data_IF_124705668036
#
_entry.id   IF_124705668036
#
_cell.length_a   1.000
_cell.length_b   1.000
_cell.length_c   1.000
_cell.angle_alpha   90.00
_cell.angle_beta   90.00
_cell.angle_gamma   90.00
#
_symmetry.space_group_name_H-M   'P 1'
#
loop_
_entity.id
_entity.type
_entity.pdbx_description
1 polymer ?
#
# COMPACT_ATOMS: atom_id res chain seq x y z
N UNK A 1 74.97 -2.80 -24.82
CA UNK A 1 74.58 -3.42 -23.37
C UNK A 1 72.96 -3.31 -23.27
N UNK A 2 72.65 -4.66 -22.92
CA UNK A 2 70.97 -4.99 -22.28
C UNK A 2 70.72 -4.52 -21.41
N UNK A 3 70.02 -4.04 -20.30
CA UNK A 3 69.60 -4.59 -19.33
C UNK A 3 69.26 -5.28 -18.51
N UNK A 4 70.00 -6.09 -17.57
CA UNK A 4 69.72 -7.44 -17.03
C UNK A 4 67.98 -7.94 -16.60
N UNK A 5 67.63 -8.31 -16.98
CA UNK A 5 65.81 -8.65 -16.76
C UNK A 5 66.46 -10.08 -15.22
N UNK A 6 66.79 -8.63 -14.07
CA UNK A 6 67.19 -9.41 -12.74
C UNK A 6 65.89 -8.78 -11.37
N UNK A 7 65.02 -8.19 -11.97
CA UNK A 7 64.40 -7.19 -10.37
C UNK A 7 62.75 -7.45 -10.94
N UNK A 8 62.19 -8.72 -11.02
CA UNK A 8 60.99 -9.06 -11.95
C UNK A 8 60.09 -9.60 -10.68
N UNK A 9 60.97 -10.66 -9.83
CA UNK A 9 60.37 -11.28 -8.81
C UNK A 9 60.43 -11.08 -7.37
N UNK A 10 60.41 -9.39 -7.51
CA UNK A 10 59.37 -9.10 -6.07
C UNK A 10 58.17 -8.82 -6.60
N UNK A 11 57.06 -9.10 -5.30
CA UNK A 11 55.92 -8.88 -6.38
C UNK A 11 55.58 -7.25 -5.52
N UNK A 12 55.13 -6.51 -6.57
CA UNK A 12 55.46 -4.97 -6.48
C UNK A 12 54.35 -4.74 -5.21
N UNK A 13 54.27 -4.58 -4.07
CA UNK A 13 53.34 -4.28 -3.26
C UNK A 13 53.70 -2.90 -3.08
N UNK A 14 52.53 -2.44 -3.38
CA UNK A 14 52.11 -0.94 -3.02
C UNK A 14 52.48 -0.98 -1.52
N UNK A 15 53.69 0.03 -1.12
CA UNK A 15 53.39 0.67 0.13
C UNK A 15 52.34 1.28 0.56
N UNK A 16 51.71 0.81 1.65
CA UNK A 16 50.22 1.37 2.44
C UNK A 16 50.79 2.20 3.04
N UNK A 17 50.87 3.56 2.65
CA UNK A 17 51.57 4.43 3.93
C UNK A 17 50.14 4.89 4.55
N UNK A 18 50.72 5.48 5.75
CA UNK A 18 49.50 5.70 7.10
C UNK A 18 48.42 6.53 5.78
N UNK A 19 49.12 8.01 4.94
CA UNK A 19 48.06 8.41 4.60
C UNK A 19 47.22 7.89 3.06
N UNK A 20 48.14 7.02 2.63
CA UNK A 20 46.99 6.27 1.56
C UNK A 20 46.13 5.17 2.42
N UNK A 21 46.30 4.70 3.28
CA UNK A 21 44.83 4.05 4.13
C UNK A 21 43.77 4.93 4.51
N UNK A 22 44.13 5.76 4.98
CA UNK A 22 43.56 7.29 5.54
C UNK A 22 42.30 8.23 4.14
N UNK A 23 43.33 7.37 2.71
CA UNK A 23 42.31 7.80 2.05
C UNK A 23 41.79 6.66 1.32
N UNK A 24 41.89 5.54 1.38
CA UNK A 24 41.18 4.18 1.29
C UNK A 24 39.93 4.31 1.64
N UNK A 25 40.25 4.18 3.37
CA UNK A 25 38.92 3.96 4.27
C UNK A 25 37.62 5.31 3.66
N UNK A 26 38.87 6.66 3.37
CA UNK A 26 37.50 7.63 3.35
C UNK A 26 36.95 7.50 1.87
N UNK A 27 37.84 6.83 0.85
CA UNK A 27 36.85 5.92 -0.34
C UNK A 27 35.99 5.46 -0.13
N UNK A 28 36.14 4.58 1.11
CA UNK A 28 35.21 3.17 1.38
C UNK A 28 33.94 3.71 2.48
N UNK A 29 33.91 4.84 2.81
CA UNK A 29 33.16 5.50 3.97
C UNK A 29 32.36 6.58 3.04
N UNK A 30 32.91 7.08 1.89
CA UNK A 30 32.02 7.60 1.32
C UNK A 30 30.93 7.24 0.02
N UNK A 31 32.04 5.78 -0.42
CA UNK A 31 30.84 4.73 -1.18
C UNK A 31 29.62 4.31 -0.43
N UNK A 32 29.89 3.94 0.71
CA UNK A 32 29.06 3.34 1.53
C UNK A 32 27.88 4.42 2.11
N UNK A 33 27.91 5.69 2.27
CA UNK A 33 27.36 6.68 2.18
C UNK A 33 26.57 6.64 1.31
N UNK A 34 26.60 6.64 0.02
CA UNK A 34 26.32 7.02 -0.84
C UNK A 34 25.07 5.60 -1.61
N UNK A 35 25.82 4.50 -1.43
CA UNK A 35 25.36 3.20 -1.23
C UNK A 35 23.79 3.37 -0.35
N UNK A 36 23.95 3.53 0.65
CA UNK A 36 22.55 3.59 1.90
C UNK A 36 22.29 4.92 1.32
N UNK A 37 22.06 5.88 1.06
CA UNK A 37 21.59 6.97 0.49
C UNK A 37 20.92 6.54 -0.78
N UNK A 38 21.52 5.98 -1.53
CA UNK A 38 20.82 5.24 -2.93
C UNK A 38 19.44 4.58 -2.49
N UNK A 39 20.03 3.52 -1.60
CA UNK A 39 19.27 2.59 -0.90
C UNK A 39 17.41 3.25 -0.33
N UNK A 40 18.32 4.45 0.51
CA UNK A 40 17.05 4.48 1.45
C UNK A 40 15.85 5.66 0.51
N UNK A 41 16.46 6.29 -0.68
CA UNK A 41 15.91 6.56 -1.76
C UNK A 41 15.06 6.23 -2.53
N UNK A 42 15.13 4.86 -3.24
CA UNK A 42 14.04 4.10 -3.86
C UNK A 42 13.52 2.99 -2.70
N UNK A 43 13.67 3.36 -1.51
CA UNK A 43 12.86 2.49 -0.43
C UNK A 43 11.47 3.95 -0.32
N UNK A 44 11.94 5.19 -0.07
CA UNK A 44 10.64 5.92 -0.12
C UNK A 44 10.54 6.74 -1.28
N UNK A 45 11.09 6.51 -2.75
CA UNK A 45 10.52 6.61 -4.14
C UNK A 45 9.33 5.37 -4.63
N UNK A 46 9.56 3.95 -4.02
CA UNK A 46 8.46 3.45 -4.02
C UNK A 46 7.05 3.32 -3.10
N UNK A 47 7.43 3.74 -2.35
CA UNK A 47 6.18 4.35 -1.15
C UNK A 47 5.61 5.60 -1.20
N UNK A 48 6.40 6.32 -1.70
CA UNK A 48 5.55 7.89 -2.29
C UNK A 48 4.47 7.25 -3.84
N UNK A 49 5.41 6.73 -4.35
CA UNK A 49 4.77 6.57 -6.22
C UNK A 49 3.65 5.55 -5.39
N UNK A 50 3.91 4.06 -4.85
CA UNK A 50 2.37 3.81 -4.56
C UNK A 50 1.09 4.83 -3.49
N UNK A 51 1.28 5.24 -2.75
CA UNK A 51 0.09 6.42 -1.80
C UNK A 51 0.03 7.29 -3.28
N UNK A 52 0.56 7.64 -4.00
CA UNK A 52 0.22 8.62 -4.87
C UNK A 52 -0.76 7.85 -6.22
N UNK A 53 -0.04 6.76 -7.01
CA UNK A 53 -1.13 6.29 -7.79
C UNK A 53 -2.12 5.44 -6.88
N UNK A 54 -2.34 4.94 -5.71
CA UNK A 54 -3.41 4.42 -4.96
C UNK A 54 -4.71 5.89 -4.78
N UNK A 55 -4.19 6.99 -4.13
CA UNK A 55 -4.78 8.05 -4.55
C UNK A 55 -5.23 8.78 -5.48
N UNK A 56 -4.75 9.00 -6.69
CA UNK A 56 -5.36 8.64 -8.07
C UNK A 56 -5.91 8.08 -8.59
N UNK A 57 -6.07 6.36 -8.02
CA UNK A 57 -6.97 5.65 -8.83
C UNK A 57 -8.32 5.88 -7.68
N UNK A 58 -8.50 6.25 -6.87
CA UNK A 58 -9.75 6.07 -5.82
C UNK A 58 -9.83 7.74 -6.16
N UNK A 59 -9.48 9.11 -6.53
CA UNK A 59 -9.90 9.92 -6.59
C UNK A 59 -10.67 9.99 -8.49
N UNK A 60 -10.28 8.54 -8.90
CA UNK A 60 -11.08 8.75 -10.75
C UNK A 60 -10.55 9.77 -11.37
N UNK A 61 -11.33 9.75 -12.38
CA UNK A 61 -10.70 11.13 -13.31
C UNK A 61 -11.49 12.03 -13.29
N UNK A 62 -10.12 12.94 -12.97
CA UNK A 62 -10.37 14.92 -13.45
C UNK A 62 -9.73 14.72 -14.61
N UNK A 63 -9.51 13.81 -15.72
CA UNK A 63 -9.07 14.15 -17.04
C UNK A 63 -10.24 14.51 -18.00
N UNK A 64 -9.88 16.33 -18.15
CA UNK A 64 -11.21 16.40 -18.75
C UNK A 64 -11.43 16.16 -20.53
N UNK A 65 -12.05 14.85 -20.54
CA UNK A 65 -13.43 14.94 -21.21
C UNK A 65 -13.93 16.00 -21.76
N UNK A 66 -14.25 16.43 -23.10
CA UNK A 66 -15.58 17.68 -22.79
C UNK A 66 -16.78 16.84 -22.18
N UNK A 67 -17.57 17.87 -20.94
CA UNK A 67 -18.51 18.10 -20.78
C UNK A 67 -19.58 17.97 -21.64
N UNK A 68 -20.24 16.91 -22.06
CA UNK A 68 -21.25 17.35 -22.89
C UNK A 68 -21.87 18.67 -22.75
N UNK A 69 -22.20 19.42 -23.68
CA UNK A 69 -22.30 20.93 -22.81
C UNK A 69 -23.29 21.53 -22.54
N UNK A 70 -24.08 20.45 -21.80
CA UNK A 70 -25.45 20.43 -21.46
C UNK A 70 -26.18 20.03 -20.09
N UNK A 71 -24.96 20.39 -18.44
CA UNK A 71 -25.54 20.29 -17.56
C UNK A 71 -24.84 20.95 -16.56
N UNK A 72 -25.62 22.03 -16.14
CA UNK A 72 -25.25 23.30 -15.28
C UNK A 72 -25.39 22.56 -14.08
N UNK A 73 -24.19 22.36 -13.47
CA UNK A 73 -23.90 22.20 -11.69
C UNK A 73 -22.36 21.97 -11.53
N UNK A 74 -22.27 23.03 -10.52
CA UNK A 74 -21.34 23.35 -9.69
C UNK A 74 -21.01 22.15 -8.67
N UNK A 75 -20.47 21.25 -9.12
CA UNK A 75 -20.45 19.85 -7.75
C UNK A 75 -19.41 18.52 -8.84
N UNK A 76 -18.02 18.60 -8.55
CA UNK A 76 -17.62 17.83 -8.80
C UNK A 76 -17.83 16.57 -8.61
N UNK A 77 -18.78 15.96 -9.08
CA UNK A 77 -19.59 14.83 -8.72
C UNK A 77 -18.61 13.37 -9.48
N UNK A 78 -17.28 12.95 -8.52
CA UNK A 78 -16.57 11.94 -8.75
C UNK A 78 -17.41 10.88 -8.73
N UNK A 79 -18.04 10.21 -9.87
CA UNK A 79 -18.49 9.06 -10.09
C UNK A 79 -18.16 7.69 -10.34
N UNK A 80 -16.86 7.85 -10.38
CA UNK A 80 -15.81 6.52 -10.98
C UNK A 80 -16.30 5.00 -10.72
N UNK A 81 -16.63 5.19 -9.23
CA UNK A 81 -16.82 3.98 -8.40
C UNK A 81 -18.59 3.58 -8.85
N UNK A 82 -19.68 4.49 -9.55
CA UNK A 82 -21.01 3.73 -9.51
C UNK A 82 -21.12 3.37 -11.50
N UNK A 83 -21.26 1.66 -11.27
CA UNK A 83 -21.08 1.62 -12.45
C UNK A 83 -22.07 0.59 -12.33
N UNK A 84 -22.36 0.55 -13.74
CA UNK A 84 -23.62 -0.33 -14.34
C UNK A 84 -23.99 -1.78 -14.41
N UNK A 85 -22.57 -2.06 -15.15
CA UNK A 85 -22.24 -3.20 -15.67
C UNK A 85 -21.20 -4.16 -14.34
N UNK A 86 -20.85 -5.32 -13.84
CA UNK A 86 -19.99 -6.37 -13.44
C UNK A 86 -18.98 -5.91 -13.83
N UNK A 87 -17.56 -5.49 -12.96
CA UNK A 87 -16.39 -5.27 -13.09
C UNK A 87 -16.01 -6.84 -13.78
N UNK A 88 -15.37 -7.03 -14.97
CA UNK A 88 -14.51 -8.01 -15.27
C UNK A 88 -12.65 -7.61 -15.28
N UNK A 89 -12.30 -6.89 -15.20
CA UNK A 89 -10.63 -6.20 -14.80
C UNK A 89 -10.55 -5.08 -13.76
N UNK A 90 -9.17 -5.37 -13.09
CA UNK A 90 -9.18 -4.12 -12.68
C UNK A 90 -8.84 -2.73 -13.46
N UNK A 91 -9.15 -1.47 -12.30
CA UNK A 91 -9.17 -0.41 -12.89
C UNK A 91 -7.75 0.32 -13.52
N UNK A 92 -7.53 0.81 -14.75
CA UNK A 92 -6.59 0.97 -15.82
C UNK A 92 -5.53 1.79 -14.80
N UNK A 93 -5.55 2.30 -13.66
CA UNK A 93 -4.49 3.43 -12.93
C UNK A 93 -4.08 2.34 -12.36
N UNK A 94 -4.70 1.14 -11.52
CA UNK A 94 -3.87 0.16 -10.74
C UNK A 94 -3.57 -1.18 -11.34
N UNK A 95 -3.68 -1.01 -12.76
CA UNK A 95 -2.99 -1.99 -13.40
C UNK A 95 -1.45 -1.22 -13.84
N UNK A 96 -1.61 0.17 -13.83
CA UNK A 96 -0.44 0.69 -14.30
C UNK A 96 0.59 0.33 -12.75
N UNK A 97 -0.06 0.87 -12.10
CA UNK A 97 0.25 0.62 -10.58
C UNK A 97 1.11 -0.81 -10.37
N UNK A 98 0.38 -1.30 -10.72
CA UNK A 98 1.05 -2.77 -11.16
C UNK A 98 2.22 -3.36 -11.64
N UNK A 99 1.80 -3.24 -12.98
CA UNK A 99 3.13 -3.31 -14.10
C UNK A 99 4.57 -2.27 -13.56
N UNK A 100 4.07 -0.89 -12.78
CA UNK A 100 5.13 -0.30 -12.20
C UNK A 100 6.40 -0.90 -11.09
N UNK A 101 5.48 -1.31 -10.23
CA UNK A 101 5.49 -2.31 -9.30
C UNK A 101 6.39 -4.00 -9.99
N UNK A 102 6.15 -4.77 -10.47
CA UNK A 102 6.58 -5.55 -11.04
C UNK A 102 7.81 -5.37 -12.03
N UNK A 103 8.18 -3.90 -12.90
CA UNK A 103 9.25 -3.33 -13.35
C UNK A 103 10.32 -2.47 -12.29
N UNK A 104 9.90 -2.49 -11.48
CA UNK A 104 10.68 -1.83 -10.42
C UNK A 104 11.60 -2.99 -9.30
N UNK A 105 10.70 -4.07 -9.09
CA UNK A 105 10.90 -5.41 -8.37
C UNK A 105 11.97 -6.24 -9.00
N UNK A 106 11.65 -6.30 -10.82
CA UNK A 106 12.80 -6.82 -11.76
C UNK A 106 13.96 -5.92 -11.68
N UNK A 107 13.62 -4.52 -12.05
CA UNK A 107 15.17 -4.22 -11.92
C UNK A 107 16.10 -3.75 -10.43
N UNK A 108 15.09 -3.95 -9.49
CA UNK A 108 15.94 -3.94 -7.69
C UNK A 108 15.99 -5.34 -7.93
N UNK A 109 15.94 -6.60 -8.34
CA UNK A 109 16.59 -7.89 -8.17
C UNK A 109 17.53 -8.08 -9.23
N UNK A 110 18.00 -7.36 -10.25
CA UNK A 110 19.22 -7.21 -10.84
C UNK A 110 20.21 -6.74 -10.13
N UNK A 111 20.27 -5.50 -9.80
CA UNK A 111 21.13 -4.40 -9.58
C UNK A 111 21.65 -4.87 -7.98
N UNK A 112 20.50 -5.18 -6.97
CA UNK A 112 20.85 -5.13 -5.72
C UNK A 112 20.86 -6.80 -5.15
N UNK A 113 21.32 -7.03 -3.83
CA UNK A 113 21.48 -8.04 -3.05
C UNK A 113 19.95 -8.16 -2.61
N UNK A 114 19.82 -9.56 -1.77
CA UNK A 114 19.01 -10.03 -1.48
C UNK A 114 18.22 -8.53 0.02
N UNK A 115 19.20 -8.61 1.13
CA UNK A 115 19.02 -7.54 1.99
C UNK A 115 18.76 -5.80 2.33
N UNK A 116 19.33 -5.78 0.54
CA UNK A 116 19.01 -4.64 0.12
C UNK A 116 17.39 -4.70 -0.31
N UNK A 117 17.23 -5.36 -1.16
CA UNK A 117 15.94 -5.83 -1.91
C UNK A 117 14.92 -5.37 -0.78
N UNK A 118 15.20 -6.60 0.34
CA UNK A 118 14.12 -6.94 1.79
C UNK A 118 13.71 -5.55 2.08
N UNK A 119 15.01 -4.63 2.17
CA UNK A 119 14.69 -3.38 2.98
C UNK A 119 13.93 -2.46 2.31
N UNK A 120 14.26 -2.15 0.81
CA UNK A 120 13.25 -1.44 0.31
C UNK A 120 11.77 -2.16 -0.07
N UNK A 121 11.23 -3.23 0.33
CA UNK A 121 10.07 -4.15 0.25
C UNK A 121 9.52 -3.90 1.68
N UNK A 122 10.32 -3.78 2.22
CA UNK A 122 9.62 -3.96 4.05
C UNK A 122 8.77 -3.37 4.26
N UNK A 123 7.63 -3.95 4.48
CA UNK A 123 6.15 -3.37 5.15
C UNK A 123 5.79 -2.76 3.66
N UNK A 124 5.88 -3.02 2.70
CA UNK A 124 5.18 -2.29 1.72
C UNK A 124 3.83 -2.56 1.10
N UNK A 125 3.59 -3.95 1.49
CA UNK A 125 2.33 -4.72 1.58
C UNK A 125 1.29 -3.30 2.25
N UNK A 126 1.43 -3.57 3.50
CA UNK A 126 0.99 -3.50 4.94
C UNK A 126 0.73 -1.33 4.64
N UNK A 127 1.67 -1.07 3.93
CA UNK A 127 1.47 0.78 3.47
C UNK A 127 0.56 0.35 2.20
N UNK A 128 0.59 -0.39 1.12
CA UNK A 128 -0.61 -0.41 0.29
C UNK A 128 -1.75 -0.44 0.85
N UNK A 129 -1.94 -1.61 1.68
CA UNK A 129 -3.28 -1.94 2.27
C UNK A 129 -3.62 -0.34 3.24
N UNK A 130 -2.72 0.04 3.80
CA UNK A 130 -3.43 1.59 4.79
C UNK A 130 -3.67 2.46 3.72
N UNK A 131 -2.87 2.89 2.51
CA UNK A 131 -2.98 3.45 1.55
C UNK A 131 -4.44 3.72 0.85
N UNK A 132 -4.80 1.95 0.58
CA UNK A 132 -6.22 2.09 -0.31
C UNK A 132 -7.46 2.42 0.78
N UNK A 133 -7.18 1.69 1.91
CA UNK A 133 -8.18 2.05 2.97
C UNK A 133 -8.62 3.80 2.71
N UNK A 134 -7.42 4.39 3.29
CA UNK A 134 -6.92 5.36 4.18
C UNK A 134 -7.86 6.35 2.38
N UNK A 135 -7.31 6.04 0.96
CA UNK A 135 -7.76 6.75 -0.03
C UNK A 135 -9.10 6.84 -0.14
N UNK A 136 -9.99 5.94 0.40
CA UNK A 136 -11.53 5.62 -0.27
C UNK A 136 -12.14 6.72 0.08
N UNK A 137 -12.01 7.93 1.57
CA UNK A 137 -12.16 9.34 1.43
C UNK A 137 -12.59 10.24 -0.02
N UNK A 138 -11.38 9.84 -1.03
CA UNK A 138 -11.77 10.27 -1.88
C UNK A 138 -12.52 9.55 -2.99
N UNK A 139 -12.99 8.31 -2.93
CA UNK A 139 -14.32 8.22 -3.65
C UNK A 139 -15.09 9.10 -3.22
N UNK A 140 -16.05 9.52 -4.17
CA UNK A 140 -17.38 10.35 -4.13
C UNK A 140 -18.52 9.67 -4.11
N UNK A 141 -18.97 8.48 -4.94
CA UNK A 141 -19.82 7.65 -4.19
C UNK A 141 -19.52 6.58 -5.13
N UNK A 142 -20.01 5.36 -4.67
CA UNK A 142 -19.68 3.88 -4.74
C UNK A 142 -21.32 3.22 -4.38
N UNK A 143 -21.17 2.16 -5.63
CA UNK A 143 -22.38 1.03 -6.00
C UNK A 143 -21.58 -0.54 -5.89
N UNK A 144 -22.48 -1.73 -5.20
CA UNK A 144 -21.72 -2.96 -5.32
C UNK A 144 -20.70 -3.48 -6.38
N UNK A 145 -21.03 -2.62 -7.71
CA UNK A 145 -20.42 -3.13 -8.87
C UNK A 145 -19.10 -2.22 -8.28
N UNK A 146 -18.85 -1.04 -8.00
CA UNK A 146 -17.79 -0.61 -7.90
C UNK A 146 -16.96 -1.03 -6.76
N UNK A 147 -17.67 -1.76 -5.44
CA UNK A 147 -17.20 -2.38 -4.68
C UNK A 147 -15.90 -3.74 -5.31
N UNK A 148 -17.07 -4.29 -5.88
CA UNK A 148 -16.77 -5.34 -6.82
C UNK A 148 -15.41 -4.72 -7.88
N UNK A 149 -15.35 -3.68 -8.33
CA UNK A 149 -14.03 -3.45 -8.93
C UNK A 149 -13.28 -3.40 -8.10
N UNK A 150 -13.45 -2.48 -7.09
CA UNK A 150 -11.98 -2.09 -5.87
C UNK A 150 -11.31 -3.69 -5.72
N UNK A 151 -12.45 -4.65 -5.59
CA UNK A 151 -12.01 -5.99 -4.89
C UNK A 151 -10.75 -6.71 -5.95
N UNK A 152 -11.27 -6.91 -7.33
CA UNK A 152 -10.50 -6.61 -8.31
C UNK A 152 -9.15 -6.00 -8.15
N UNK A 153 -8.97 -4.75 -7.89
CA UNK A 153 -7.75 -4.10 -7.37
C UNK A 153 -7.19 -4.28 -6.71
N UNK A 154 -7.52 -4.84 -5.39
CA UNK A 154 -7.21 -5.60 -4.31
C UNK A 154 -6.27 -6.43 -5.08
N UNK A 155 -7.12 -7.53 -5.22
CA UNK A 155 -6.42 -8.18 -5.55
C UNK A 155 -5.34 -8.75 -6.44
N UNK A 156 -5.10 -8.04 -8.17
CA UNK A 156 -3.81 -7.64 -8.71
C UNK A 156 -2.90 -6.93 -8.09
N UNK A 157 -3.25 -6.36 -7.05
CA UNK A 157 -1.80 -5.67 -5.86
C UNK A 157 -1.65 -6.46 -5.23
N UNK A 158 -2.34 -7.23 -4.43
CA UNK A 158 -1.79 -8.20 -3.47
C UNK A 158 -0.77 -9.16 -4.25
N UNK A 159 -1.36 -10.05 -5.34
CA UNK A 159 -0.80 -11.25 -6.16
C UNK A 159 0.44 -10.56 -6.65
N UNK A 160 0.56 -9.25 -6.92
CA UNK A 160 1.91 -8.89 -7.32
C UNK A 160 3.20 -8.59 -6.65
N UNK A 161 2.44 -7.92 -4.94
CA UNK A 161 3.33 -7.99 -4.01
C UNK A 161 4.04 -9.04 -3.58
N UNK A 162 3.52 -10.27 -3.46
CA UNK A 162 3.56 -11.70 -2.89
C UNK A 162 5.03 -11.77 -4.05
N UNK A 163 4.82 -11.66 -5.83
CA UNK A 163 5.64 -11.93 -6.64
C UNK A 163 6.97 -11.46 -5.93
N UNK A 164 6.72 -9.42 -5.71
CA UNK A 164 8.43 -8.69 -5.38
C UNK A 164 8.60 -8.96 -3.95
N UNK A 165 7.56 -9.04 -2.73
CA UNK A 165 8.19 -9.12 -1.60
C UNK A 165 9.00 -10.80 -1.48
N UNK A 166 8.52 -11.76 -1.80
CA UNK A 166 8.98 -13.64 -2.02
C UNK A 166 10.34 -13.44 -2.58
N UNK A 167 10.81 -12.83 -2.85
CA UNK A 167 12.26 -12.99 -3.38
C UNK A 167 13.17 -13.15 -2.08
N UNK A 168 12.88 -14.51 -1.46
CA UNK A 168 13.80 -15.13 -0.89
C UNK A 168 13.71 -16.38 0.62
N UNK A 169 13.13 -17.36 -0.13
CA UNK A 169 13.71 -18.25 0.62
C UNK A 169 15.06 -19.29 -0.13
N UNK A 170 16.39 -18.81 0.27
CA UNK A 170 17.02 -19.94 0.14
C UNK A 170 17.80 -20.19 0.87
N UNK A 171 18.05 -21.25 1.50
CA UNK A 171 18.90 -22.02 2.65
C UNK A 171 19.97 -21.97 2.00
N UNK A 172 21.12 -22.36 3.19
CA UNK A 172 22.21 -22.60 3.06
C UNK A 172 23.56 -21.92 2.53
N UNK A 173 24.39 -21.59 3.92
CA UNK A 173 26.09 -21.30 3.52
C UNK A 173 26.65 -20.46 2.42
N UNK A 174 26.96 -19.42 2.88
CA UNK A 174 27.75 -18.70 2.54
C UNK A 174 28.61 -17.29 3.41
N UNK A 175 29.81 -18.77 3.71
CA UNK A 175 30.45 -17.72 5.29
C UNK A 175 31.06 -16.45 4.57
N UNK A 176 30.77 -15.47 4.81
CA UNK A 176 31.24 -14.40 4.44
C UNK A 176 31.45 -13.59 6.09
N UNK A 177 32.87 -13.08 6.32
CA UNK A 177 33.46 -12.86 7.90
C UNK A 177 32.84 -11.70 8.05
N UNK A 178 31.79 -11.14 8.12
CA UNK A 178 31.66 -9.38 8.91
C UNK A 178 30.61 -9.91 10.12
N UNK A 179 31.12 -10.01 11.51
CA UNK A 179 30.09 -10.21 12.47
C UNK A 179 29.99 -9.06 12.69
N UNK A 180 28.31 -8.51 12.26
CA UNK A 180 27.94 -7.50 13.44
C UNK A 180 26.14 -8.05 13.71
N UNK A 181 25.77 -8.56 15.04
CA UNK A 181 24.82 -8.62 15.25
C UNK A 181 23.64 -10.14 14.70
N UNK A 182 23.73 -11.06 15.57
CA UNK A 182 23.14 -12.46 15.16
C UNK A 182 21.89 -12.65 15.53
N UNK A 183 21.40 -11.21 15.54
CA UNK A 183 19.57 -11.20 16.84
C UNK A 183 18.42 -11.19 16.58
N UNK A 184 18.68 -10.55 14.76
CA UNK A 184 17.43 -9.81 13.95
C UNK A 184 17.07 -10.96 12.87
N UNK A 185 17.47 -12.35 12.77
CA UNK A 185 17.32 -13.79 11.73
C UNK A 185 15.66 -13.81 12.14
N UNK A 186 15.00 -13.66 13.73
CA UNK A 186 13.70 -14.20 13.59
C UNK A 186 12.67 -13.00 13.07
N UNK A 187 12.73 -12.27 11.77
CA UNK A 187 11.63 -11.86 11.36
C UNK A 187 10.45 -12.64 10.57
N UNK A 188 10.08 -12.99 11.80
CA UNK A 188 8.49 -13.25 11.31
C UNK A 188 8.45 -13.36 9.58
N UNK A 189 7.93 -14.06 8.97
CA UNK A 189 7.71 -14.19 7.50
C UNK A 189 6.72 -13.01 7.64
N UNK A 190 6.97 -11.89 6.46
CA UNK A 190 6.11 -10.93 6.26
C UNK A 190 4.59 -11.73 5.20
N UNK A 191 3.65 -11.83 5.73
CA UNK A 191 2.85 -12.16 5.52
C UNK A 191 2.24 -11.45 4.48
N UNK A 192 2.63 -11.49 3.24
CA UNK A 192 2.09 -10.55 2.11
C UNK A 192 0.50 -10.68 1.87
N UNK A 193 -0.40 -9.83 2.60
CA UNK A 193 -1.71 -9.64 2.81
C UNK A 193 -2.21 -8.20 2.01
N UNK A 194 -3.43 -7.97 2.63
CA UNK A 194 -3.82 -6.71 2.27
C UNK A 194 -5.38 -6.81 2.97
N UNK A 195 -5.50 -7.03 4.00
CA UNK A 195 -6.59 -7.49 4.85
C UNK A 195 -7.52 -6.86 5.26
N UNK A 196 -6.81 -5.24 5.42
CA UNK A 196 -8.13 -4.39 5.85
C UNK A 196 -9.07 -4.18 4.66
N UNK A 197 -7.89 -3.98 3.48
CA UNK A 197 -8.66 -3.60 2.36
C UNK A 197 -10.03 -4.26 1.75
N UNK A 198 -9.88 -5.71 2.10
CA UNK A 198 -9.96 -6.93 1.71
C UNK A 198 -11.69 -6.37 3.10
N UNK A 199 -11.35 -6.41 4.44
CA UNK A 199 -12.14 -6.42 5.44
C UNK A 199 -12.82 -5.39 5.21
N UNK A 200 -12.54 -4.15 4.78
CA UNK A 200 -13.33 -2.84 4.34
C UNK A 200 -14.63 -2.89 3.37
N UNK A 201 -13.91 -3.96 1.95
CA UNK A 201 -15.09 -4.13 1.04
C UNK A 201 -15.95 -5.06 1.77
N UNK A 202 -15.23 -5.98 2.04
CA UNK A 202 -16.61 -7.06 2.66
C UNK A 202 -17.40 -6.60 4.03
N UNK A 203 -17.35 -5.53 4.12
CA UNK A 203 -18.26 -4.99 5.19
C UNK A 203 -19.33 -3.78 4.83
N UNK A 204 -18.52 -2.72 3.64
CA UNK A 204 -19.27 -2.14 2.49
C UNK A 204 -20.61 -3.30 1.93
N UNK A 205 -19.83 -4.49 1.15
CA UNK A 205 -21.04 -4.85 0.34
C UNK A 205 -21.59 -5.74 1.59
N UNK A 206 -22.14 -6.31 2.70
CA UNK A 206 -22.52 -6.87 4.29
C UNK A 206 -24.04 -5.43 4.26
N UNK A 207 -23.21 -4.23 4.18
CA UNK A 207 -24.30 -2.77 4.60
C UNK A 207 -23.65 -2.14 6.34
N UNK A 208 -24.24 -1.03 5.93
CA UNK A 208 -24.04 -0.04 7.45
C UNK A 208 -24.54 -0.73 8.53
N UNK A 209 -25.52 -1.60 8.43
CA UNK A 209 -26.01 -2.00 9.45
C UNK A 209 -24.86 -3.12 10.14
N UNK A 210 -24.58 -4.14 9.41
CA UNK A 210 -23.59 -5.41 10.03
C UNK A 210 -22.68 -4.70 10.37
N UNK A 211 -21.70 -3.61 9.41
CA UNK A 211 -20.85 -2.99 9.41
C UNK A 211 -20.65 -2.27 11.48
N UNK A 212 -21.64 -1.71 11.33
CA UNK A 212 -21.35 -0.75 12.88
C UNK A 212 -21.90 -2.20 14.29
N UNK A 213 -21.96 -3.23 13.85
CA UNK A 213 -22.44 -4.38 14.78
C UNK A 213 -20.60 -5.11 14.97
N UNK A 214 -20.16 -5.51 13.71
CA UNK A 214 -18.73 -6.21 13.50
C UNK A 214 -17.51 -4.96 14.26
N UNK A 215 -17.94 -3.31 14.06
CA UNK A 215 -17.40 -2.50 14.76
C UNK A 215 -17.09 -3.02 16.08
N UNK A 216 -18.66 -2.65 16.91
CA UNK A 216 -18.96 -2.60 18.30
C UNK A 216 -17.80 -4.12 18.79
N UNK A 217 -18.11 -5.89 18.35
CA UNK A 217 -17.82 -6.44 18.22
C UNK A 217 -16.11 -6.57 18.40
N UNK A 218 -15.05 -5.99 17.23
CA UNK A 218 -13.68 -5.62 17.04
C UNK A 218 -13.41 -4.95 18.05
N UNK A 219 -13.85 -3.67 18.52
CA UNK A 219 -14.33 -3.03 19.66
C UNK A 219 -13.80 -3.43 20.84
N UNK A 220 -14.76 -4.17 21.44
CA UNK A 220 -14.78 -5.21 22.41
C UNK A 220 -13.87 -6.00 22.66
N UNK A 221 -13.96 -7.12 21.42
CA UNK A 221 -12.35 -8.05 21.50
C UNK A 221 -11.23 -7.56 21.42
N UNK A 222 -10.56 -6.05 21.08
CA UNK A 222 -9.99 -5.21 21.24
C UNK A 222 -9.56 -4.88 22.28
N UNK A 223 -10.55 -4.28 22.87
CA UNK A 223 -10.64 -4.17 24.72
C UNK A 223 -10.21 -5.44 25.76
N UNK A 224 -10.54 -6.19 25.16
CA UNK A 224 -10.29 -7.99 25.91
C UNK A 224 -8.76 -7.91 25.72
N UNK A 225 -8.41 -8.85 24.16
CA UNK A 225 -7.14 -9.15 24.14
C UNK A 225 -6.37 -8.32 23.74
N UNK A 226 -6.66 -7.09 23.32
CA UNK A 226 -5.39 -6.28 23.42
C UNK A 226 -4.43 -6.50 21.71
N UNK A 227 -3.46 -6.09 21.77
CA UNK A 227 -2.48 -6.19 20.90
C UNK A 227 -2.58 -7.76 20.39
N UNK A 228 -2.89 -8.80 20.72
CA UNK A 228 -3.24 -10.36 20.45
C UNK A 228 -4.29 -10.42 19.54
N UNK A 229 -5.15 -9.74 19.21
CA UNK A 229 -5.80 -9.85 17.95
C UNK A 229 -5.24 -9.85 16.78
N UNK A 230 -4.39 -8.74 16.93
CA UNK A 230 -3.83 -8.48 15.44
C UNK A 230 -2.90 -9.65 14.98
N UNK A 231 -2.79 -10.88 15.71
CA UNK A 231 -1.92 -12.11 15.47
C UNK A 231 -2.81 -12.97 14.66
N UNK A 232 -4.43 -12.64 14.59
CA UNK A 232 -4.82 -13.33 13.50
C UNK A 232 -5.05 -12.97 12.09
N UNK A 233 -4.28 -12.28 11.62
CA UNK A 233 -4.15 -11.63 10.28
C UNK A 233 -5.31 -10.59 9.55
N UNK A 234 -6.45 -10.28 10.75
CA UNK A 234 -7.59 -9.25 10.26
C UNK A 234 -6.89 -8.12 10.35
N UNK A 235 -5.85 -7.42 10.67
CA UNK A 235 -5.16 -6.01 10.92
C UNK A 235 -5.72 -5.59 12.31
N UNK A 236 -5.48 -4.37 11.68
CA UNK A 236 -6.11 -3.60 13.17
C UNK A 236 -7.39 -3.19 12.80
N UNK A 237 -8.07 -2.46 14.29
CA UNK A 237 -9.50 -1.88 13.91
C UNK A 237 -9.36 -0.79 13.65
N UNK A 238 -10.28 -0.76 12.59
CA UNK A 238 -10.83 0.52 11.83
C UNK A 238 -10.28 1.98 12.77
N UNK A 239 -10.77 3.01 12.50
CA UNK A 239 -10.30 4.64 12.88
C UNK A 239 -11.93 4.94 12.89
N UNK A 240 -12.34 5.69 14.09
CA UNK A 240 -13.60 6.29 13.71
C UNK A 240 -13.52 6.79 11.86
N UNK A 241 -12.77 8.00 11.98
CA UNK A 241 -12.76 8.50 10.56
C UNK A 241 -13.32 7.50 9.55
N UNK A 242 -12.36 6.40 9.30
CA UNK A 242 -12.81 5.71 8.47
C UNK A 242 -13.63 4.21 8.38
N UNK A 243 -14.94 4.29 9.50
CA UNK A 243 -15.64 3.56 9.79
C UNK A 243 -16.87 4.44 9.24
N UNK A 244 -16.84 6.11 9.69
CA UNK A 244 -17.53 6.50 9.17
C UNK A 244 -17.33 7.05 7.67
N UNK A 245 -16.56 6.80 6.48
CA UNK A 245 -16.54 7.26 5.29
C UNK A 245 -16.82 5.59 4.86
N UNK A 246 -16.58 4.57 5.30
CA UNK A 246 -17.38 3.50 4.90
C UNK A 246 -19.00 3.39 5.13
N UNK A 247 -19.31 4.13 6.03
CA UNK A 247 -21.18 4.17 6.29
C UNK A 247 -21.55 5.21 5.58
N UNK A 248 -20.40 6.11 4.96
CA UNK A 248 -20.98 7.46 4.06
C UNK A 248 -20.77 6.43 3.03
N UNK A 249 -19.65 5.87 2.45
CA UNK A 249 -19.71 5.17 1.01
C UNK A 249 -21.11 4.36 0.94
N UNK A 250 -21.68 3.56 2.10
CA UNK A 250 -22.89 2.40 1.80
C UNK A 250 -24.31 3.48 1.53
N UNK A 251 -24.28 4.65 1.50
CA UNK A 251 -25.18 5.75 1.24
C UNK A 251 -25.18 6.34 0.37
N UNK A 252 -23.79 6.26 -0.80
CA UNK A 252 -23.45 7.63 -1.59
C UNK A 252 -24.07 7.09 -2.58
N UNK A 253 -24.14 5.95 -3.07
CA UNK A 253 -25.06 5.66 -4.46
C UNK A 253 -26.48 6.53 -4.24
N UNK A 254 -27.12 6.53 -3.60
CA UNK A 254 -28.33 7.04 -3.74
C UNK A 254 -28.54 8.51 -3.55
N UNK A 255 -27.61 8.84 -2.50
CA UNK A 255 -27.60 10.07 -2.45
C UNK A 255 -26.80 10.75 -3.41
N UNK A 256 -26.05 10.52 -4.19
CA UNK A 256 -25.11 11.14 -4.90
C UNK A 256 -25.04 10.71 -6.39
N UNK A 257 -25.58 9.74 -6.24
CA UNK A 257 -25.59 9.08 -7.94
C UNK A 257 -26.21 9.55 -9.03
N UNK A 258 -26.28 9.15 -10.09
CA UNK A 258 -27.10 10.06 -10.90
C UNK A 258 -28.22 9.84 -11.22
N UNK A 259 -29.16 8.64 -10.56
CA UNK A 259 -30.80 8.50 -10.24
C UNK A 259 -31.01 9.14 -8.77
N UNK A 260 -30.18 9.63 -8.17
CA UNK A 260 -30.51 10.07 -6.28
C UNK A 260 -31.42 10.97 -6.70
N UNK A 261 -31.43 12.25 -7.28
CA UNK A 261 -32.67 13.09 -7.24
C UNK A 261 -34.08 13.06 -7.95
N UNK A 262 -33.63 11.95 -8.93
CA UNK A 262 -35.29 11.30 -9.99
C UNK A 262 -35.82 10.72 -8.45
N UNK A 263 -35.18 9.24 -7.83
CA UNK A 263 -35.98 8.80 -6.80
C UNK A 263 -35.62 9.53 -5.46
N UNK A 264 -36.99 10.66 -5.35
CA UNK A 264 -37.06 11.54 -4.46
C UNK A 264 -37.20 10.24 -3.36
N UNK A 265 -38.15 9.51 -3.00
CA UNK A 265 -38.27 8.03 -1.76
C UNK A 265 -36.55 7.63 -1.41
N UNK A 266 -35.93 6.97 -2.12
CA UNK A 266 -34.94 6.62 -2.03
C UNK A 266 -33.58 7.48 -1.25
N UNK A 267 -33.48 8.30 -1.50
CA UNK A 267 -33.00 9.53 -1.44
C UNK A 267 -33.03 10.19 0.04
N UNK A 268 -34.54 10.27 0.15
CA UNK A 268 -34.75 10.14 1.81
C UNK A 268 -34.65 9.34 2.64
N UNK A 269 -34.57 7.73 2.48
CA UNK A 269 -34.47 7.30 3.10
C UNK A 269 -33.21 6.30 3.58
N UNK A 270 -32.23 6.76 2.32
CA UNK A 270 -30.85 7.11 2.41
C UNK A 270 -30.36 8.20 3.35
N UNK A 271 -31.21 9.64 3.40
CA UNK A 271 -30.55 10.08 4.26
C UNK A 271 -30.35 9.76 5.21
N UNK A 272 -31.88 9.89 5.93
CA UNK A 272 -32.64 9.31 7.30
C UNK A 272 -31.53 8.08 7.72
N UNK A 273 -31.32 7.15 6.95
CA UNK A 273 -30.34 6.05 7.29
C UNK A 273 -29.09 6.53 7.43
N UNK A 274 -27.99 6.68 6.93
CA UNK A 274 -27.02 7.21 6.67
C UNK A 274 -27.24 8.60 8.23
N UNK A 275 -28.21 9.50 8.42
CA UNK A 275 -28.19 10.16 10.24
C UNK A 275 -28.11 9.32 10.74
N UNK A 276 -29.13 8.50 11.54
CA UNK A 276 -29.04 7.23 12.44
C UNK A 276 -28.10 6.20 12.47
N UNK A 277 -27.33 5.93 11.12
CA UNK A 277 -26.24 5.05 11.17
C UNK A 277 -24.95 5.79 11.77
N UNK A 278 -24.67 7.17 11.51
CA UNK A 278 -23.82 8.15 12.17
C UNK A 278 -23.97 7.90 13.76
N UNK A 279 -25.23 8.54 13.92
CA UNK A 279 -25.77 8.18 15.41
C UNK A 279 -24.95 7.06 16.16
N UNK A 280 -25.20 6.18 15.64
CA UNK A 280 -24.99 4.67 16.02
C UNK A 280 -23.41 4.46 16.13
N UNK A 281 -22.89 4.80 15.22
CA UNK A 281 -21.30 4.99 14.67
C UNK A 281 -20.82 5.58 16.12
N UNK A 282 -20.99 6.97 16.81
CA UNK A 282 -20.99 7.61 17.31
C UNK A 282 -21.41 7.21 18.81
N UNK A 283 -22.25 6.51 19.13
CA UNK A 283 -22.55 5.66 20.37
C UNK A 283 -21.29 4.17 20.48
N UNK A 284 -21.23 3.88 19.38
CA UNK A 284 -20.50 2.14 19.19
C UNK A 284 -18.79 2.76 19.65
N UNK A 285 -18.58 4.31 19.20
CA UNK A 285 -16.93 4.31 19.17
C UNK A 285 -17.02 5.77 20.49
N UNK A 286 -18.30 6.18 21.13
CA UNK A 286 -17.89 6.81 22.55
C UNK A 286 -17.25 6.07 23.62
N UNK A 287 -16.36 6.55 24.15
CA UNK A 287 -15.43 5.88 25.08
C UNK A 287 -14.44 4.99 24.65
N UNK A 288 -13.96 5.26 23.18
CA UNK A 288 -12.62 4.66 22.86
C UNK A 288 -11.30 5.28 22.52
#
# INVERSE_FOLDING_TARGET
MRPKRGDLERPLRLPMTKESVVGFDGAVTSIQNLAFTAIFTLHLDIRCGSIYMISRALKGKNDGQPQEPNRNSSTENNWSYILTVEPTSASPIVLELNNDLISFGARMSNYLGPNECRYITSCLSRLIDRALVSSTRFIGAMNSYGALRLQLDVLVLQQNLKNIIVVSPSPVSSKSSLSLDKDVAASMPEVVALPQSAKFLDWFLEGPGKTLRNAKEERDMFKEMGSQVLTEGNGEPFTFDELRVLIELCYSAALKGPQGPEAREEFMAAKRGLDDSLLRLSEVMWDA
#
